data_IF_801884291999
#
_entry.id   IF_801884291999
#
_cell.length_a   1.000
_cell.length_b   1.000
_cell.length_c   1.000
_cell.angle_alpha   90.00
_cell.angle_beta   90.00
_cell.angle_gamma   90.00
#
_symmetry.space_group_name_H-M   'P 1'
#
loop_
_entity.id
_entity.type
_entity.pdbx_description
1 polymer ?
#
# COMPACT_ATOMS: atom_id res chain seq x y z
N UNK A 1 4.98 9.37 -14.91
CA UNK A 1 5.05 8.13 -14.18
C UNK A 1 5.25 7.08 -14.88
N UNK A 2 5.92 6.23 -14.07
CA UNK A 2 6.31 4.86 -14.52
C UNK A 2 4.95 3.90 -13.98
N UNK A 3 4.61 2.68 -15.13
CA UNK A 3 3.77 1.80 -14.78
C UNK A 3 4.06 0.86 -14.06
N UNK A 4 3.73 0.30 -13.02
CA UNK A 4 4.07 -0.99 -12.47
C UNK A 4 2.51 -1.36 -11.94
N UNK A 5 2.58 -2.89 -11.79
CA UNK A 5 1.24 -3.50 -11.41
C UNK A 5 1.97 -4.33 -9.91
N UNK A 6 0.72 -4.76 -9.43
CA UNK A 6 1.12 -5.15 -8.47
C UNK A 6 -0.13 -6.05 -7.90
N UNK A 7 -0.14 -7.57 -7.34
CA UNK A 7 -0.85 -8.53 -6.59
C UNK A 7 -0.53 -8.14 -4.78
N UNK A 8 -1.57 -8.66 -3.98
CA UNK A 8 -1.98 -9.19 -2.39
C UNK A 8 -1.09 -10.70 -2.54
N UNK A 9 -0.46 -10.88 -1.23
CA UNK A 9 -0.50 -12.20 -0.67
C UNK A 9 -1.40 -13.30 -0.65
N UNK A 10 -1.95 -13.79 -1.69
CA UNK A 10 -2.92 -15.19 -1.87
C UNK A 10 -3.88 -14.85 -3.78
N UNK A 11 -3.34 -13.84 -4.12
CA UNK A 11 -3.91 -13.55 -5.57
C UNK A 11 -3.18 -13.89 -6.55
N UNK A 12 -3.67 -14.09 -8.01
CA UNK A 12 -2.85 -14.48 -8.89
C UNK A 12 -2.86 -13.91 -10.23
N UNK A 13 -1.20 -13.23 -10.84
CA UNK A 13 -0.85 -12.73 -11.66
C UNK A 13 -0.76 -13.36 -12.67
N UNK A 14 -1.54 -12.57 -13.77
CA UNK A 14 -1.50 -11.79 -14.27
C UNK A 14 -3.66 -11.27 -14.40
N UNK A 15 -4.27 -12.04 -13.46
CA UNK A 15 -5.68 -12.00 -13.48
C UNK A 15 -5.75 -11.02 -11.89
N UNK A 16 -5.68 -11.10 -11.16
CA UNK A 16 -5.77 -10.09 -10.03
C UNK A 16 -4.96 -9.08 -9.58
N UNK A 17 -4.30 -8.87 -11.41
CA UNK A 17 -3.24 -7.62 -10.92
C UNK A 17 -3.79 -6.52 -10.96
N UNK A 18 -3.45 -5.38 -10.02
CA UNK A 18 -3.77 -3.94 -9.55
C UNK A 18 -2.71 -2.77 -10.52
N UNK A 19 -3.24 -2.53 -11.28
CA UNK A 19 -2.04 -1.14 -12.09
C UNK A 19 -2.04 0.09 -11.02
N UNK A 20 -0.85 0.67 -11.16
CA UNK A 20 -0.71 1.98 -10.79
C UNK A 20 0.35 2.64 -10.96
N UNK A 21 0.99 4.06 -10.61
CA UNK A 21 1.54 4.80 -11.38
C UNK A 21 1.91 5.42 -10.39
N UNK A 22 3.70 5.00 -10.62
CA UNK A 22 4.95 5.63 -9.32
C UNK A 22 5.51 6.56 -10.01
N UNK A 23 6.12 7.74 -9.40
CA UNK A 23 7.33 8.34 -9.56
C UNK A 23 8.66 7.92 -9.65
N UNK A 24 8.95 6.58 -8.79
CA UNK A 24 10.16 5.91 -9.17
C UNK A 24 10.56 5.11 -9.84
N UNK A 25 11.78 4.74 -10.53
CA UNK A 25 12.60 4.04 -10.98
C UNK A 25 12.43 2.77 -10.35
N UNK A 26 12.83 1.56 -11.47
CA UNK A 26 12.67 0.25 -10.98
C UNK A 26 14.01 -0.32 -10.10
N UNK A 27 14.67 0.68 -10.22
CA UNK A 27 15.92 0.24 -8.67
C UNK A 27 15.70 0.65 -7.26
N UNK A 28 14.37 1.59 -7.08
CA UNK A 28 14.03 2.09 -6.09
C UNK A 28 12.40 0.82 -5.54
N UNK A 29 12.87 -0.03 -5.52
CA UNK A 29 11.52 -0.94 -5.44
C UNK A 29 11.01 -1.06 -3.79
N UNK A 30 11.58 -0.60 -2.80
CA UNK A 30 10.74 -0.61 -1.65
C UNK A 30 9.92 1.05 -1.93
N UNK A 31 10.10 1.44 -2.28
CA UNK A 31 9.46 3.26 -2.50
C UNK A 31 8.20 2.95 -3.67
N UNK A 32 8.65 1.98 -4.36
CA UNK A 32 7.47 1.31 -5.41
C UNK A 32 6.51 0.35 -4.51
N UNK A 33 6.94 -0.39 -3.68
CA UNK A 33 6.18 -0.95 -2.86
C UNK A 33 5.27 -0.38 -1.73
N UNK A 34 5.97 0.88 -1.66
CA UNK A 34 5.38 1.83 -0.56
C UNK A 34 4.14 2.28 -1.27
N UNK A 35 4.40 3.02 -2.59
CA UNK A 35 2.93 3.50 -3.12
C UNK A 35 2.25 2.61 -4.24
N UNK A 36 2.46 1.47 -4.08
CA UNK A 36 1.25 0.16 -4.59
C UNK A 36 0.57 0.18 -3.14
N UNK A 37 1.54 -0.24 -2.05
CA UNK A 37 0.40 -0.07 -0.36
C UNK A 37 -0.30 1.28 -0.10
N UNK A 38 0.02 2.21 -0.55
CA UNK A 38 -0.75 3.14 -0.36
C UNK A 38 -1.92 3.73 -1.23
N UNK A 39 -1.95 3.12 -2.93
CA UNK A 39 -3.04 3.01 -3.75
C UNK A 39 -3.77 2.09 -3.55
N UNK A 40 -3.39 0.92 -2.81
CA UNK A 40 -4.26 -0.25 -2.44
C UNK A 40 -5.10 0.02 -1.06
N UNK A 41 -4.32 0.92 -0.22
CA UNK A 41 -5.15 1.35 1.10
C UNK A 41 -6.56 2.23 0.13
N UNK A 42 -6.31 3.26 -0.36
CA UNK A 42 -6.94 4.38 -0.92
C UNK A 42 -7.81 3.93 -1.58
N UNK A 43 -7.99 2.98 -1.99
CA UNK A 43 -8.87 2.63 -3.95
C UNK A 43 -9.68 1.43 -3.37
N UNK A 44 -8.68 0.43 -2.93
CA UNK A 44 -9.27 -0.81 -2.88
C UNK A 44 -9.84 -1.73 -1.21
N UNK A 45 -9.53 -0.78 -0.70
CA UNK A 45 -10.18 -0.77 0.62
C UNK A 45 -9.40 -1.49 1.46
N UNK A 46 -7.85 -1.53 1.40
CA UNK A 46 -7.03 -1.68 1.76
C UNK A 46 -7.04 -1.05 3.79
N UNK A 47 -7.35 -0.11 3.74
CA UNK A 47 -8.07 0.58 5.13
C UNK A 47 -8.52 -0.33 5.91
N UNK A 48 -9.73 -1.67 5.28
CA UNK A 48 -10.85 -2.34 6.38
C UNK A 48 -9.18 -3.68 6.48
N UNK A 49 -8.34 -3.86 6.26
CA UNK A 49 -7.13 -4.98 6.92
C UNK A 49 -6.33 -4.67 7.55
N UNK A 50 -5.91 -5.97 7.78
CA UNK A 50 -4.83 -5.65 8.63
C UNK A 50 -3.42 -6.19 7.97
N UNK A 51 -2.63 -5.05 8.33
CA UNK A 51 -1.09 -4.96 7.94
C UNK A 51 -0.32 -5.39 9.41
N UNK A 52 1.29 -5.87 8.54
CA UNK A 52 1.31 -5.62 7.00
C UNK A 52 0.96 -6.64 6.37
N UNK A 53 1.14 -5.78 5.04
CA UNK A 53 0.44 -6.89 3.43
C UNK A 53 1.80 -7.21 2.74
N UNK A 54 1.49 -8.67 2.84
CA UNK A 54 2.93 -8.72 0.87
C UNK A 54 2.57 -8.44 -0.16
N UNK A 55 3.27 -7.39 -0.52
CA UNK A 55 3.06 -6.91 -2.03
C UNK A 55 3.84 -7.54 -3.08
N UNK A 56 3.55 -7.95 -4.05
CA UNK A 56 4.65 -8.81 -5.34
C UNK A 56 4.38 -7.51 -6.32
N UNK A 57 5.16 -7.42 -6.61
CA UNK A 57 5.64 -5.94 -7.70
C UNK A 57 6.07 -6.47 -9.15
N UNK A 58 5.25 -5.82 -9.95
CA UNK A 58 5.96 -6.05 -11.64
C UNK A 58 6.11 -5.05 -12.20
N UNK A 59 6.86 -5.16 -13.56
CA UNK A 59 7.15 -3.90 -14.44
C UNK A 59 6.82 -4.73 -15.82
N UNK A 60 5.74 -4.20 -16.44
CA UNK A 60 5.99 -5.41 -18.27
C UNK A 60 5.90 -6.72 -17.78
N UNK A 61 4.76 -7.22 -16.56
CA UNK A 61 4.76 -8.71 -16.48
C UNK A 61 6.06 -9.04 -15.54
N UNK A 62 7.07 -8.28 -15.62
CA UNK A 62 8.15 -9.17 -14.49
C UNK A 62 8.36 -8.82 -13.28
N UNK A 63 8.48 -9.85 -12.87
CA UNK A 63 8.42 -9.56 -11.25
C UNK A 63 9.96 -8.92 -10.94
N UNK A 64 9.90 -8.01 -9.90
CA UNK A 64 10.65 -6.93 -9.23
C UNK A 64 10.85 -7.43 -7.83
N UNK A 65 10.14 -7.95 -7.25
CA UNK A 65 10.07 -8.36 -5.95
C UNK A 65 8.95 -8.78 -5.21
N UNK A 66 8.91 -9.15 -3.97
CA UNK A 66 7.81 -9.65 -2.63
C UNK A 66 8.29 -8.62 -1.84
N UNK A 67 7.57 -8.06 -1.42
CA UNK A 67 7.62 -6.76 -0.05
C UNK A 67 6.91 -6.99 0.82
N UNK A 68 7.16 -6.94 2.35
CA UNK A 68 5.95 -6.53 2.99
C UNK A 68 5.82 -5.37 3.54
N UNK A 69 5.28 -4.73 3.58
CA UNK A 69 4.49 -3.36 3.90
C UNK A 69 3.55 -3.27 4.86
N UNK A 70 4.06 -2.00 5.96
CA UNK A 70 3.43 -1.90 7.34
C UNK A 70 2.79 -0.45 7.09
N UNK A 71 1.30 -0.75 7.71
CA UNK A 71 0.68 0.49 7.60
C UNK A 71 1.50 1.54 9.25
N UNK A 72 2.39 1.97 8.81
CA UNK A 72 2.55 2.98 10.35
C UNK A 72 1.21 4.00 10.53
N UNK A 73 0.82 4.22 11.41
CA UNK A 73 -0.02 5.05 12.35
C UNK A 73 0.72 5.97 12.95
N UNK A 74 0.81 7.35 12.80
CA UNK A 74 1.27 8.91 13.19
C UNK A 74 0.40 9.03 14.17
N UNK A 75 1.13 10.23 15.15
CA UNK A 75 0.18 10.17 16.18
C UNK A 75 -0.93 11.19 16.32
N UNK A 76 -2.33 10.61 16.48
CA UNK A 76 -3.39 11.39 16.29
C UNK A 76 -4.18 11.86 18.00
N UNK A 77 -4.29 13.41 18.21
CA UNK A 77 -4.74 13.69 19.78
C UNK A 77 -5.97 14.07 18.54
N UNK A 78 -7.02 14.19 20.48
CA UNK A 78 -8.11 14.00 20.46
C UNK A 78 -8.96 15.08 21.36
N UNK A 79 -9.88 15.48 21.41
CA UNK A 79 -10.12 16.31 23.09
C UNK A 79 -11.71 16.03 23.30
N UNK A 80 -12.02 15.95 23.89
CA UNK A 80 -13.63 16.17 24.94
C UNK A 80 -13.88 17.19 25.87
N UNK A 81 -14.99 17.87 25.54
CA UNK A 81 -15.50 18.78 26.92
C UNK A 81 -15.44 18.03 27.90
N UNK A 82 -14.48 18.53 28.81
CA UNK A 82 -14.98 18.19 30.63
C UNK A 82 -16.26 19.14 30.86
N UNK A 83 -17.33 18.73 31.59
CA UNK A 83 -18.36 18.76 32.72
C UNK A 83 -17.91 19.32 34.19
N UNK A 84 -17.86 20.87 34.12
CA UNK A 84 -17.54 21.28 35.59
C UNK A 84 -18.82 21.02 36.38
N UNK A 85 -18.70 20.63 37.04
CA UNK A 85 -20.23 20.98 38.20
C UNK A 85 -19.45 22.13 39.08
N UNK A 86 -20.42 22.90 38.49
CA UNK A 86 -19.76 24.72 39.39
C UNK A 86 -21.30 24.52 41.03
#
# INVERSE_FOLDING_TARGET
>A
MNKYEYIISGDKYPNDAYEFESWWHEYYKSYIAEDAAEHYFDYYGGWELNWPIDFEIYINGKILGIFTVSLEMEPSFSTTKKEGNE
#
